data_IF_222102054695
#
_entry.id   IF_222102054695
#
_cell.length_a   1.000
_cell.length_b   1.000
_cell.length_c   1.000
_cell.angle_alpha   90.00
_cell.angle_beta   90.00
_cell.angle_gamma   90.00
#
_symmetry.space_group_name_H-M   'P 1'
#
loop_
_entity.id
_entity.type
_entity.pdbx_description
1 polymer ?
#
# COMPACT_ATOMS: atom_id res chain seq x y z
N UNK A 1 3.84 -8.69 3.51
CA UNK A 1 4.89 -8.56 2.46
C UNK A 1 4.86 -9.12 1.60
N UNK A 2 3.79 -9.52 1.12
CA UNK A 2 3.81 -10.93 0.81
C UNK A 2 4.34 -11.29 -1.19
N UNK A 3 3.56 -10.43 -1.90
CA UNK A 3 4.16 -9.74 -3.38
C UNK A 3 5.58 -9.26 -3.48
N UNK A 4 6.12 -8.84 -2.40
CA UNK A 4 7.58 -8.59 -2.50
C UNK A 4 8.42 -8.85 -1.99
N UNK A 5 7.98 -10.02 -1.25
CA UNK A 5 9.19 -10.64 -0.20
C UNK A 5 9.03 -12.72 -0.55
N UNK A 6 7.71 -12.87 -0.96
CA UNK A 6 7.46 -14.28 -1.05
C UNK A 6 8.38 -14.88 -2.47
N UNK A 7 8.84 -15.48 -2.55
CA UNK A 7 9.97 -16.42 -3.55
C UNK A 7 8.87 -16.69 -4.80
N UNK A 8 7.96 -17.34 -5.17
CA UNK A 8 7.03 -17.57 -5.69
C UNK A 8 6.65 -16.11 -6.59
N UNK A 9 6.76 -14.81 -5.86
CA UNK A 9 6.17 -13.68 -6.44
C UNK A 9 6.80 -13.08 -7.19
N UNK A 10 8.53 -12.89 -6.31
CA UNK A 10 9.30 -11.70 -6.35
C UNK A 10 10.18 -12.93 -7.72
N UNK A 11 10.24 -13.99 -8.79
CA UNK A 11 11.04 -14.13 -9.22
C UNK A 11 10.18 -13.36 -10.95
N UNK A 12 9.91 -12.81 -10.59
CA UNK A 12 8.87 -12.02 -11.95
C UNK A 12 9.58 -10.73 -11.77
N UNK A 13 9.72 -10.10 -10.06
CA UNK A 13 10.45 -8.80 -10.49
C UNK A 13 11.34 -8.36 -11.01
N UNK A 14 10.92 -7.97 -12.59
CA UNK A 14 12.20 -7.85 -13.86
C UNK A 14 11.92 -6.54 -14.02
N UNK A 15 10.76 -6.10 -14.39
CA UNK A 15 10.38 -4.59 -15.13
C UNK A 15 9.95 -3.78 -13.34
N UNK A 16 9.71 -2.07 -14.20
CA UNK A 16 9.41 -1.37 -13.51
C UNK A 16 8.01 -1.71 -13.13
N UNK A 17 6.93 -1.87 -14.13
CA UNK A 17 5.32 -2.59 -13.86
C UNK A 17 5.76 -3.57 -12.87
N UNK A 18 6.58 -4.94 -12.73
CA UNK A 18 6.33 -5.91 -12.06
C UNK A 18 6.81 -5.55 -10.49
N UNK A 19 7.60 -4.45 -10.40
CA UNK A 19 7.89 -3.92 -8.90
C UNK A 19 6.66 -2.98 -8.69
N UNK A 20 6.32 -2.35 -9.43
CA UNK A 20 5.21 -1.27 -9.03
C UNK A 20 4.02 -2.22 -8.66
N UNK A 21 3.28 -3.40 -9.37
CA UNK A 21 2.44 -4.22 -9.21
C UNK A 21 2.44 -4.64 -8.03
N UNK A 22 3.40 -5.26 -7.10
CA UNK A 22 4.32 -5.85 -6.42
C UNK A 22 3.90 -5.13 -5.50
N UNK A 23 4.12 -4.41 -4.82
CA UNK A 23 4.00 -3.19 -3.82
C UNK A 23 2.31 -2.64 -3.76
N UNK A 24 1.42 -2.36 -5.46
CA UNK A 24 -0.06 -2.44 -5.03
C UNK A 24 -0.36 -3.14 -4.72
N UNK A 25 -0.07 -4.47 -5.11
CA UNK A 25 -0.99 -5.69 -4.14
C UNK A 25 -0.74 -6.19 -2.76
N UNK A 26 0.61 -5.59 -2.88
CA UNK A 26 0.92 -6.54 -1.17
C UNK A 26 0.58 -4.92 -0.05
N UNK A 27 0.05 -3.53 -1.14
CA UNK A 27 -0.56 -2.59 0.16
C UNK A 27 -1.85 -2.73 0.47
N UNK A 28 -2.32 -3.22 -0.67
CA UNK A 28 -3.69 -3.26 -1.32
C UNK A 28 -4.68 -4.56 -0.18
N UNK A 29 -3.74 -5.46 -0.27
CA UNK A 29 -4.05 -7.07 0.27
C UNK A 29 -4.28 -6.47 1.30
N UNK A 30 -2.85 -5.64 2.31
CA UNK A 30 -2.74 -5.16 3.94
C UNK A 30 -3.87 -4.22 3.97
N UNK A 31 -4.74 -3.76 3.44
CA UNK A 31 -5.64 -2.54 3.46
C UNK A 31 -6.52 -3.29 3.63
N UNK A 32 -7.34 -4.07 2.74
CA UNK A 32 -8.00 -5.27 2.68
C UNK A 32 -8.18 -6.12 3.85
N UNK A 33 -6.96 -6.71 4.46
CA UNK A 33 -7.03 -7.51 5.58
C UNK A 33 -7.54 -6.76 7.18
N UNK A 34 -6.69 -5.04 6.74
CA UNK A 34 -6.60 -4.28 8.02
C UNK A 34 -8.19 -4.09 8.53
N UNK A 35 -8.79 -3.18 7.28
CA UNK A 35 -10.04 -3.19 7.06
C UNK A 35 -10.79 -4.41 7.66
N UNK A 36 -10.66 -5.34 7.09
CA UNK A 36 -11.62 -6.94 7.62
C UNK A 36 -11.78 -6.56 9.19
N UNK A 37 -10.34 -6.72 9.68
CA UNK A 37 -9.91 -6.77 10.82
C UNK A 37 -10.87 -5.62 11.46
N UNK A 38 -10.24 -4.24 11.16
CA UNK A 38 -11.30 -3.00 11.78
C UNK A 38 -12.69 -3.44 11.81
N UNK A 39 -13.57 -4.14 11.22
CA UNK A 39 -14.59 -4.21 10.86
C UNK A 39 -15.02 -5.08 12.00
N UNK A 40 -14.19 -6.09 12.21
CA UNK A 40 -15.03 -7.41 13.00
C UNK A 40 -14.53 -6.81 14.81
N UNK A 41 -13.91 -5.90 15.30
CA UNK A 41 -13.59 -5.25 16.33
C UNK A 41 -14.35 -3.98 16.38
N UNK A 42 -14.77 -3.40 15.65
CA UNK A 42 -15.42 -1.60 15.70
C UNK A 42 -17.03 -1.72 15.12
N UNK A 43 -17.27 -2.66 14.40
CA UNK A 43 -18.66 -2.86 13.15
C UNK A 43 -19.44 -3.18 14.02
N UNK A 44 -20.10 -3.16 14.95
CA UNK A 44 -21.14 -3.26 15.97
C UNK A 44 -22.50 -3.52 15.13
N UNK A 45 -22.81 -2.85 14.38
CA UNK A 45 -24.14 -2.31 13.69
C UNK A 45 -23.97 -1.88 11.94
N UNK A 46 -22.55 -2.63 10.96
CA UNK A 46 -22.43 -2.48 10.19
C UNK A 46 -23.00 -1.08 9.50
N UNK A 47 -22.72 0.14 10.32
CA UNK A 47 -22.53 1.14 10.09
C UNK A 47 -21.27 2.33 9.19
N UNK A 48 -20.09 0.75 9.38
CA UNK A 48 -18.80 1.50 8.86
C UNK A 48 -18.98 1.29 7.00
N UNK A 49 -20.37 0.35 6.58
CA UNK A 49 -19.98 -0.06 4.88
C UNK A 49 -20.85 1.23 4.43
N UNK A 50 -22.08 1.92 5.48
CA UNK A 50 -22.80 2.78 5.12
C UNK A 50 -22.18 4.13 4.93
N UNK A 51 -21.02 4.38 6.03
CA UNK A 51 -20.18 5.36 5.70
C UNK A 51 -19.03 5.45 4.90
N UNK A 52 -18.83 4.36 4.86
CA UNK A 52 -17.47 4.27 3.12
C UNK A 52 -18.29 4.30 1.86
N UNK A 53 -19.70 4.34 1.64
CA UNK A 53 -20.44 4.73 0.72
C UNK A 53 -20.60 6.07 0.65
N UNK A 54 -20.69 6.89 1.64
CA UNK A 54 -20.82 7.84 1.77
C UNK A 54 -19.48 8.58 1.77
N UNK A 55 -18.19 7.97 1.09
CA UNK A 55 -17.02 8.27 1.01
C UNK A 55 -16.20 8.66 2.45
N UNK A 56 -16.46 8.33 3.98
CA UNK A 56 -15.98 8.29 5.11
C UNK A 56 -15.26 7.64 5.71
N UNK A 57 -14.04 7.59 5.74
CA UNK A 57 -13.04 6.82 5.98
C UNK A 57 -12.98 6.86 7.48
N UNK A 58 -12.99 5.69 8.68
CA UNK A 58 -12.70 5.98 9.98
C UNK A 58 -11.80 6.91 9.96
N UNK A 59 -11.57 8.37 11.04
CA UNK A 59 -10.14 8.82 10.91
C UNK A 59 -8.87 7.90 11.55
N UNK A 60 -8.73 7.08 12.39
CA UNK A 60 -8.47 5.84 13.01
C UNK A 60 -7.78 4.95 12.13
N UNK A 61 -8.74 4.75 11.02
CA UNK A 61 -8.16 3.30 10.19
C UNK A 61 -7.49 4.31 8.92
N UNK A 62 -7.98 5.36 8.85
CA UNK A 62 -7.39 6.08 7.79
C UNK A 62 -5.63 6.71 8.39
N UNK A 63 -5.58 6.74 9.65
CA UNK A 63 -4.01 7.27 10.13
C UNK A 63 -3.19 5.52 9.87
N UNK A 64 -3.86 4.62 10.45
CA UNK A 64 -3.38 3.45 10.05
C UNK A 64 -2.81 3.47 8.28
N UNK A 65 -3.15 3.18 7.70
CA UNK A 65 -3.56 3.68 6.51
C UNK A 65 -2.53 4.24 6.15
N UNK A 66 -2.44 5.41 6.48
CA UNK A 66 -0.94 6.55 6.77
C UNK A 66 0.28 6.01 7.24
N UNK A 67 0.24 5.25 7.93
CA UNK A 67 1.14 4.48 8.63
C UNK A 67 2.02 3.33 7.68
N UNK A 68 1.48 2.72 7.36
CA UNK A 68 1.42 1.53 6.04
C UNK A 68 1.84 1.92 5.27
N UNK A 69 1.39 2.81 4.48
CA UNK A 69 1.59 3.35 3.45
C UNK A 69 3.17 4.07 3.86
N UNK A 70 3.63 4.26 4.85
CA UNK A 70 5.18 5.60 4.95
C UNK A 70 5.93 3.98 5.21
N UNK A 71 5.93 2.95 5.82
CA UNK A 71 6.63 1.76 6.18
C UNK A 71 6.84 0.93 4.89
N UNK A 72 5.86 1.17 3.54
CA UNK A 72 6.25 0.77 2.44
C UNK A 72 7.23 2.31 1.59
N UNK A 73 7.01 2.92 1.97
CA UNK A 73 8.27 4.16 1.69
C UNK A 73 9.26 3.46 2.07
N UNK A 74 9.19 3.18 3.28
CA UNK A 74 10.57 3.26 4.23
C UNK A 74 11.37 1.87 3.61
N UNK A 75 10.68 1.27 3.59
CA UNK A 75 10.90 -0.36 2.58
C UNK A 75 12.16 -0.17 1.62
N UNK A 76 11.11 0.51 0.20
CA UNK A 76 11.22 1.01 -0.77
C UNK A 76 12.69 1.65 -1.10
N UNK A 77 12.79 3.00 0.07
CA UNK A 77 13.78 3.72 0.70
C UNK A 77 15.22 2.82 0.96
N UNK A 78 14.53 2.18 1.13
CA UNK A 78 16.43 1.15 2.74
C UNK A 78 16.00 1.91 3.40
N UNK A 79 14.98 2.93 4.06
CA UNK A 79 15.29 3.69 5.48
C UNK A 79 14.48 3.20 6.57
N UNK A 80 13.77 2.01 6.67
CA UNK A 80 13.03 1.19 7.19
C UNK A 80 13.55 0.50 8.62
N UNK A 81 13.13 1.18 9.51
CA UNK A 81 13.88 1.24 10.96
C UNK A 81 13.52 -0.94 11.51
N UNK A 82 12.85 -1.97 10.87
CA UNK A 82 12.69 -3.00 11.13
C UNK A 82 13.50 -3.79 11.17
N UNK A 83 13.38 -4.98 12.16
CA UNK A 83 14.47 -6.17 12.19
C UNK A 83 14.13 -6.85 10.90
N UNK A 84 15.87 -7.03 10.18
CA UNK A 84 15.88 -7.42 8.75
C UNK A 84 16.02 -9.13 8.92
N UNK A 85 14.35 -9.83 9.45
CA UNK A 85 14.80 -11.24 9.21
C UNK A 85 13.16 -11.23 8.80
N UNK A 86 13.05 -12.55 8.02
CA UNK A 86 12.09 -13.07 7.69
C UNK A 86 11.42 -12.22 6.54
N UNK A 87 10.35 -12.43 6.20
CA UNK A 87 9.74 -11.51 4.80
C UNK A 87 9.95 -10.19 4.71
N UNK A 88 10.63 -9.56 5.61
CA UNK A 88 11.69 -8.13 5.47
C UNK A 88 12.68 -8.59 5.43
N UNK A 89 13.43 -9.10 5.95
CA UNK A 89 14.81 -9.31 4.21
C UNK A 89 14.99 -10.13 3.47
N UNK A 90 13.61 -10.40 3.31
CA UNK A 90 13.87 -11.12 2.11
C UNK A 90 12.78 -9.89 1.03
N UNK A 91 12.18 -9.50 1.43
CA UNK A 91 11.52 -7.57 0.80
C UNK A 91 12.71 -6.62 0.42
N UNK A 92 13.73 -6.71 0.79
CA UNK A 92 14.80 -5.74 0.52
C UNK A 92 15.68 -6.15 0.38
N UNK A 93 16.15 -7.64 0.16
CA UNK A 93 16.49 -8.35 -0.78
C UNK A 93 16.35 -8.58 -2.43
N UNK A 94 15.22 -8.56 -2.57
CA UNK A 94 14.04 -8.62 -3.65
C UNK A 94 14.24 -7.04 -4.20
N UNK A 95 13.98 -6.07 -3.66
CA UNK A 95 14.09 -4.66 -3.97
C UNK A 95 15.43 -4.08 -4.56
N UNK A 96 16.64 -4.53 -3.69
CA UNK A 96 18.02 -4.31 -3.66
C UNK A 96 17.93 -5.00 -5.01
N UNK A 97 18.20 -6.37 -5.23
CA UNK A 97 18.33 -7.05 -6.42
C UNK A 97 17.57 -6.36 -7.41
N UNK A 98 16.69 -5.21 -7.40
CA UNK A 98 15.95 -4.64 -8.40
C UNK A 98 16.91 -3.45 -8.96
N UNK A 99 16.84 -3.17 -8.01
CA UNK A 99 17.45 -1.52 -8.13
C UNK A 99 19.19 -1.44 -8.45
N UNK A 100 19.68 -2.51 -8.17
CA UNK A 100 21.18 -2.78 -8.07
C UNK A 100 21.34 -3.36 -9.88
N UNK A 101 20.46 -3.82 -10.63
CA UNK A 101 20.46 -4.41 -12.02
C UNK A 101 20.97 -3.36 -12.96
N UNK A 102 20.39 -1.71 -12.46
CA UNK A 102 20.39 -0.87 -13.07
C UNK A 102 21.03 0.39 -12.47
N UNK A 103 22.84 0.60 -12.56
CA UNK A 103 23.29 1.76 -12.49
C UNK A 103 22.55 2.81 -12.28
N UNK A 104 21.71 3.52 -12.83
CA UNK A 104 21.08 4.58 -13.23
C UNK A 104 19.39 5.28 -12.05
N UNK A 105 19.50 4.04 -11.60
CA UNK A 105 17.76 3.71 -10.91
C UNK A 105 18.18 4.13 -9.59
N UNK A 106 17.15 5.43 -9.56
CA UNK A 106 16.73 5.94 -7.77
C UNK A 106 15.77 5.70 -7.29
N UNK A 107 15.75 5.39 -6.28
CA UNK A 107 14.42 4.58 -5.06
C UNK A 107 13.61 5.70 -5.17
N UNK A 108 14.04 6.99 -4.83
CA UNK A 108 13.61 8.52 -4.46
C UNK A 108 12.54 8.54 -5.80
N UNK A 109 13.39 8.48 -6.93
CA UNK A 109 12.42 8.62 -8.18
C UNK A 109 11.46 7.47 -8.06
N UNK A 110 11.76 6.80 -8.24
CA UNK A 110 10.93 5.49 -8.32
C UNK A 110 9.85 5.55 -7.40
N UNK A 111 9.64 5.77 -6.10
CA UNK A 111 8.63 5.87 -4.80
C UNK A 111 7.77 7.18 -5.24
N UNK A 112 8.69 8.37 -6.32
CA UNK A 112 7.88 9.62 -6.45
C UNK A 112 7.26 9.96 -7.71
N UNK A 113 7.38 8.85 -8.30
CA UNK A 113 6.99 8.46 -9.55
C UNK A 113 5.58 7.53 -9.51
N UNK A 114 5.31 6.35 -8.44
CA UNK A 114 4.37 5.26 -8.12
C UNK A 114 3.78 5.10 -6.77
N UNK A 115 4.16 6.28 -5.85
CA UNK A 115 3.58 6.70 -4.61
C UNK A 115 2.46 6.80 -4.87
N UNK A 116 1.66 7.47 -5.75
CA UNK A 116 -0.03 7.48 -6.07
C UNK A 116 -0.75 6.60 -6.30
N UNK A 117 -0.16 5.74 -7.09
CA UNK A 117 -0.55 4.07 -7.87
C UNK A 117 -0.26 3.50 -6.56
N UNK A 118 0.17 3.18 -5.36
CA UNK A 118 0.17 2.44 -4.54
C UNK A 118 -0.77 2.66 -3.73
N UNK A 119 -0.93 4.39 -3.23
CA UNK A 119 -2.39 4.73 -2.18
C UNK A 119 -3.31 4.55 -2.95
N UNK A 120 -3.77 4.47 -4.83
CA UNK A 120 -4.59 4.45 -5.49
C UNK A 120 -5.28 2.71 -5.06
N UNK A 121 -4.18 1.74 -5.09
CA UNK A 121 -4.28 0.23 -4.70
C UNK A 121 -5.09 0.25 -3.56
N UNK A 122 -4.49 0.99 -2.27
CA UNK A 122 -4.80 0.62 -1.09
C UNK A 122 -6.48 0.98 -0.93
N UNK A 123 -6.95 2.79 -1.61
CA UNK A 123 -7.94 2.83 -1.71
C UNK A 123 -9.08 2.08 -2.53
N UNK A 124 -8.51 1.59 -3.54
CA UNK A 124 -9.24 -0.07 -4.33
C UNK A 124 -9.55 -0.84 -3.54
N UNK A 125 -8.50 -1.24 -2.75
CA UNK A 125 -9.00 -3.01 -1.78
C UNK A 125 -9.78 -2.18 -0.74
N UNK A 126 -10.14 -0.94 -0.27
CA UNK A 126 -11.29 -0.60 0.64
C UNK A 126 -12.37 -0.95 -0.10
N UNK A 127 -12.36 0.04 -1.27
CA UNK A 127 -13.38 0.19 -1.65
C UNK A 127 -14.01 -0.75 -2.92
N UNK A 128 -13.64 -1.81 -2.92
CA UNK A 128 -13.63 -3.14 -4.07
C UNK A 128 -15.02 -3.56 -4.32
N UNK A 129 -15.89 -3.54 -3.20
CA UNK A 129 -17.12 -4.35 -3.24
C UNK A 129 -18.31 -3.03 -3.24
N UNK A 130 -18.23 -1.41 -3.58
CA UNK A 130 -18.29 -0.50 -4.01
C UNK A 130 -19.12 -0.29 -5.54
N UNK A 131 -19.73 -0.30 -5.56
CA UNK A 131 -20.57 0.54 -7.49
C UNK A 131 -19.43 1.35 -7.77
N UNK A 132 -19.63 1.60 -9.23
CA UNK A 132 -18.87 2.97 -9.67
C UNK A 132 -19.40 4.43 -9.14
N UNK A 133 -20.50 4.32 -8.90
CA UNK A 133 -21.21 5.54 -8.57
C UNK A 133 -21.00 5.47 -7.19
N UNK A 134 -20.72 4.78 -5.97
CA UNK A 134 -20.63 5.08 -4.70
C UNK A 134 -18.95 5.08 -4.96
N UNK A 135 -18.11 4.52 -5.95
CA UNK A 135 -16.57 5.20 -5.65
C UNK A 135 -16.39 6.64 -6.06
N UNK A 136 -17.73 6.89 -7.02
CA UNK A 136 -17.59 8.61 -7.14
C UNK A 136 -17.29 9.56 -5.56
N UNK A 137 -18.37 8.98 -4.71
CA UNK A 137 -18.36 9.86 -3.67
C UNK A 137 -17.57 9.52 -2.48
N UNK A 138 -16.42 8.43 -2.70
CA UNK A 138 -15.31 8.53 -1.77
C UNK A 138 -14.50 10.07 -2.33
N UNK A 139 -14.18 10.48 -1.53
CA UNK A 139 -13.32 11.69 -1.59
C UNK A 139 -12.04 11.20 -2.34
N UNK A 140 -11.93 11.61 -3.92
CA UNK A 140 -10.67 11.45 -4.13
C UNK A 140 -9.73 12.09 -3.73
N UNK A 141 -9.89 13.33 -2.89
CA UNK A 141 -9.01 13.94 -1.70
C UNK A 141 -9.62 13.54 -0.58
N UNK A 142 -8.69 12.60 -0.09
CA UNK A 142 -8.10 12.89 1.25
C UNK A 142 -6.47 12.50 0.94
N UNK A 143 -5.60 13.78 1.09
CA UNK A 143 -4.73 13.83 0.24
C UNK A 143 -3.29 12.99 -0.09
N UNK A 144 -3.35 12.98 -1.20
CA UNK A 144 -2.10 12.22 -1.72
C UNK A 144 -0.86 12.23 -0.11
N UNK A 145 -0.58 10.76 0.05
CA UNK A 145 0.23 11.30 1.86
C UNK A 145 1.78 12.01 1.20
N UNK A 146 1.69 12.42 0.09
CA UNK A 146 2.84 13.41 -0.44
C UNK A 146 2.59 14.48 -0.18
N UNK A 147 1.37 15.17 1.18
CA UNK A 147 1.05 15.99 1.91
C UNK A 147 2.16 15.73 3.15
N UNK A 148 1.38 14.66 3.84
CA UNK A 148 2.33 14.21 5.23
C UNK A 148 3.50 13.84 5.38
N UNK A 149 4.11 13.73 4.15
CA UNK A 149 5.59 12.79 4.46
C UNK A 149 6.39 14.10 3.63
N UNK A 150 6.32 15.45 3.77
CA UNK A 150 6.88 16.94 3.23
C UNK A 150 7.49 16.89 4.39
#
# INVERSE_FOLDING_TARGET
LYYIAHESQTKNIITDDNLKDAFIKTAAAETFLAWQYYKTNYDSTNDLDEKLKEGKIPPEFLRSMYFTYGDYRDICLNTDISKKEGDVSDAKENIDAYFNKYTDRNRTKWWTENAKHIWEGMLCALTNRLTGEEKKNIPKVQSSPRKIFK
#
